data_IF_657180585984
#
_entry.id   IF_657180585984
#
_cell.length_a   1.000
_cell.length_b   1.000
_cell.length_c   1.000
_cell.angle_alpha   90.00
_cell.angle_beta   90.00
_cell.angle_gamma   90.00
#
_symmetry.space_group_name_H-M   'P 1'
#
loop_
_entity.id
_entity.type
_entity.pdbx_description
1 polymer ?
#
# COMPACT_ATOMS: atom_id res chain seq x y z
N UNK A 1 -8.84 -4.00 -7.34
CA UNK A 1 -7.39 -3.47 -8.03
C UNK A 1 -6.51 -2.84 -7.60
N UNK A 2 -5.40 -3.66 -7.44
CA UNK A 2 -4.13 -3.05 -7.42
C UNK A 2 -3.93 -2.67 -8.35
N UNK A 3 -2.37 -1.89 -8.44
CA UNK A 3 -1.58 -2.02 -9.84
C UNK A 3 -1.58 -3.48 -10.96
N UNK A 4 -1.32 -3.33 -12.25
CA UNK A 4 -1.56 -4.42 -13.19
C UNK A 4 -0.48 -5.16 -12.82
N UNK A 5 1.02 -4.64 -12.89
CA UNK A 5 2.06 -5.18 -12.30
C UNK A 5 2.88 -5.08 -11.43
N UNK A 6 3.95 -6.06 -10.97
CA UNK A 6 4.14 -6.49 -9.57
C UNK A 6 5.08 -5.58 -9.59
N UNK A 7 5.94 -5.14 -10.39
CA UNK A 7 7.01 -4.19 -10.25
C UNK A 7 6.67 -3.25 -9.63
N UNK A 8 5.55 -2.59 -10.37
CA UNK A 8 4.98 -1.31 -9.72
C UNK A 8 4.47 -1.26 -8.41
N UNK A 9 3.76 -2.55 -8.36
CA UNK A 9 3.48 -3.41 -7.05
C UNK A 9 4.38 -2.72 -5.60
N UNK A 10 5.43 -3.59 -6.07
CA UNK A 10 6.72 -3.20 -5.09
C UNK A 10 7.09 -2.15 -5.36
N UNK A 11 6.87 -1.26 -6.28
CA UNK A 11 7.59 0.35 -5.90
C UNK A 11 6.78 1.08 -5.11
N UNK A 12 5.47 0.94 -5.31
CA UNK A 12 4.65 1.25 -4.45
C UNK A 12 4.66 1.25 -2.65
N UNK A 13 4.62 -0.41 -2.98
CA UNK A 13 4.88 -1.14 -1.61
C UNK A 13 5.72 -0.47 -0.92
N UNK A 14 7.40 -0.29 -1.29
CA UNK A 14 7.93 0.32 -0.89
C UNK A 14 8.22 1.34 -0.26
N UNK A 15 7.18 2.51 -1.19
CA UNK A 15 7.12 3.65 -0.92
C UNK A 15 6.13 4.12 0.42
N UNK A 16 5.04 3.17 0.56
CA UNK A 16 4.31 3.53 1.13
C UNK A 16 4.49 2.56 2.80
N UNK A 17 5.41 1.90 2.67
CA UNK A 17 5.59 0.39 3.79
C UNK A 17 5.76 1.60 4.73
N UNK A 18 7.25 2.21 5.12
CA UNK A 18 7.50 3.52 6.26
C UNK A 18 6.39 3.80 6.61
N UNK A 19 5.62 4.50 6.03
CA UNK A 19 4.02 5.17 6.21
C UNK A 19 3.42 4.74 6.73
N UNK A 20 2.96 3.44 6.37
CA UNK A 20 2.27 2.17 6.86
C UNK A 20 2.74 2.03 8.43
N UNK A 21 4.03 1.61 9.07
CA UNK A 21 4.58 1.38 10.37
C UNK A 21 4.54 2.34 10.79
N UNK A 22 4.41 3.57 10.47
CA UNK A 22 4.49 4.75 11.59
C UNK A 22 3.20 5.10 12.11
N UNK A 23 2.20 5.04 11.00
CA UNK A 23 0.63 4.99 11.35
C UNK A 23 -0.03 3.26 12.60
N UNK A 24 0.73 2.57 11.57
CA UNK A 24 0.83 1.43 12.44
C UNK A 24 1.69 0.78 13.32
N UNK A 25 1.89 1.36 14.52
CA UNK A 25 3.05 0.66 15.03
C UNK A 25 2.68 -0.83 15.40
N UNK A 26 3.74 -1.61 15.69
CA UNK A 26 3.24 -3.11 15.54
C UNK A 26 2.60 -4.20 14.30
N UNK A 27 2.16 -3.01 13.40
CA UNK A 27 1.69 -3.76 12.33
C UNK A 27 2.51 -3.31 11.00
N UNK A 28 2.65 -4.74 9.65
CA UNK A 28 3.01 -4.21 8.83
C UNK A 28 2.66 -4.02 7.46
N UNK A 29 2.77 -3.57 6.33
CA UNK A 29 1.92 -3.54 5.18
C UNK A 29 2.39 -5.15 4.65
N UNK A 30 3.03 -5.71 4.68
CA UNK A 30 3.02 -7.25 4.83
C UNK A 30 2.02 -8.11 5.42
N UNK A 31 1.78 -7.95 6.54
CA UNK A 31 0.95 -8.66 7.28
C UNK A 31 -0.58 -8.15 6.82
N UNK A 32 -0.41 -6.84 6.39
CA UNK A 32 -2.12 -6.40 6.08
C UNK A 32 -2.32 -7.29 4.75
N UNK A 33 -1.72 -6.88 3.59
CA UNK A 33 -1.48 -7.91 2.00
C UNK A 33 -2.09 -9.37 2.68
N UNK A 34 -1.35 -10.05 3.53
CA UNK A 34 -1.69 -10.98 3.84
C UNK A 34 -3.14 -11.28 4.30
N UNK A 35 -3.89 -10.49 5.64
CA UNK A 35 -4.93 -10.37 5.80
C UNK A 35 -5.85 -10.03 5.27
N UNK A 36 -5.90 -9.06 4.08
CA UNK A 36 -6.56 -8.40 2.37
C UNK A 36 -7.14 -9.59 2.11
N UNK A 37 -5.92 -11.12 2.25
CA UNK A 37 -6.70 -12.07 1.24
C UNK A 37 -8.49 -12.71 1.73
N UNK A 38 -8.21 -12.57 2.97
CA UNK A 38 -10.02 -13.33 3.68
C UNK A 38 -10.35 -12.09 3.86
N UNK A 39 -10.32 -10.47 4.71
CA UNK A 39 -10.75 -9.59 4.91
C UNK A 39 -11.14 -8.52 3.89
N UNK A 40 -12.69 -8.15 3.44
CA UNK A 40 -13.30 -7.34 2.88
C UNK A 40 -12.46 -5.88 3.47
N UNK A 41 -12.60 -5.67 4.79
CA UNK A 41 -11.74 -4.33 5.49
C UNK A 41 -10.67 -4.53 4.51
N UNK A 42 -9.91 -5.47 4.98
CA UNK A 42 -8.12 -5.35 5.18
C UNK A 42 -8.12 -5.12 3.50
N UNK A 43 -8.61 -5.64 2.52
CA UNK A 43 -8.67 -5.36 1.14
C UNK A 43 -9.18 -3.78 0.40
N UNK A 44 -10.30 -3.23 1.57
CA UNK A 44 -9.86 -1.59 1.28
C UNK A 44 -9.34 -0.81 2.09
N UNK A 45 -8.30 -1.00 3.17
CA UNK A 45 -7.64 -0.75 3.89
C UNK A 45 -6.34 -1.04 3.18
N UNK A 46 -5.77 -1.87 2.12
CA UNK A 46 -4.89 -2.08 0.86
C UNK A 46 -4.64 -1.33 0.15
N UNK A 47 -6.60 -1.37 -0.50
CA UNK A 47 -6.38 -0.24 -1.58
C UNK A 47 -6.12 1.32 -1.50
N UNK A 48 -6.95 1.47 -0.72
CA UNK A 48 -6.90 2.72 -0.04
C UNK A 48 -4.98 3.73 -0.31
N UNK A 49 -4.34 2.48 0.74
CA UNK A 49 -3.01 2.27 0.82
C UNK A 49 -1.91 2.62 -0.43
N UNK A 50 -2.32 1.61 -1.33
CA UNK A 50 -1.91 1.83 -2.82
C UNK A 50 -2.12 3.02 -3.31
N UNK A 51 -3.50 3.54 -3.16
CA UNK A 51 -4.10 4.96 -3.80
C UNK A 51 -2.89 6.34 -3.59
N UNK A 52 -2.61 6.29 -2.17
CA UNK A 52 -1.80 7.03 -1.74
C UNK A 52 -0.35 7.05 -2.38
N UNK A 53 0.24 5.56 -2.06
CA UNK A 53 1.45 5.64 -2.76
C UNK A 53 1.73 5.81 -4.56
N UNK A 54 0.34 5.67 -4.72
CA UNK A 54 0.24 5.89 -6.49
C UNK A 54 0.55 7.16 -6.68
N UNK A 55 -0.77 8.04 -6.07
CA UNK A 55 -0.98 9.59 -5.98
C UNK A 55 0.62 10.20 -5.81
N UNK A 56 1.60 9.47 -4.71
CA UNK A 56 2.50 10.98 -4.32
C UNK A 56 3.56 10.53 -5.35
N UNK A 57 3.74 9.64 -6.15
CA UNK A 57 4.40 9.73 -7.50
C UNK A 57 4.31 10.71 -8.83
N UNK A 58 3.22 11.26 -8.71
CA UNK A 58 2.61 11.88 -9.73
C UNK A 58 2.62 13.16 -8.97
N UNK A 59 3.02 13.43 -7.64
CA UNK A 59 3.20 15.03 -7.08
C UNK A 59 4.65 15.59 -7.57
N UNK A 60 5.52 14.77 -7.83
CA UNK A 60 6.86 14.65 -7.97
C UNK A 60 7.44 15.43 -9.51
N UNK A 61 6.61 16.43 -9.63
CA UNK A 61 6.85 17.05 -10.64
C UNK A 61 5.89 18.67 -10.61
N UNK A 62 7.04 19.40 -9.89
CA UNK A 62 7.14 20.85 -9.85
C UNK A 62 8.33 21.49 -9.94
#
# INVERSE_FOLDING_TARGET
MGPANPDEWEAIEGRIQNDYERCHPGDSLRDLRRRARFSKEDKGRLRDWMKIGATRQAGNSK
#
